data_IF_775519008895
#
_entry.id   IF_775519008895
#
_cell.length_a   1.000
_cell.length_b   1.000
_cell.length_c   1.000
_cell.angle_alpha   90.00
_cell.angle_beta   90.00
_cell.angle_gamma   90.00
#
_symmetry.space_group_name_H-M   'P 1'
#
loop_
_entity.id
_entity.type
_entity.pdbx_description
1 polymer ?
#
# COMPACT_ATOMS: atom_id res chain seq x y z
N UNK A 1 -15.26 -28.80 -43.23
CA UNK A 1 -14.61 -27.84 -41.52
C UNK A 1 -13.40 -27.26 -42.02
N UNK A 2 -13.23 -26.04 -42.31
CA UNK A 2 -11.91 -25.21 -42.32
C UNK A 2 -11.58 -24.90 -40.89
N UNK A 3 -11.33 -25.54 -40.28
CA UNK A 3 -10.52 -25.52 -39.28
C UNK A 3 -9.26 -23.98 -39.31
N UNK A 4 -9.70 -23.04 -39.05
CA UNK A 4 -9.17 -21.49 -39.51
C UNK A 4 -7.65 -21.45 -37.49
N UNK A 5 -6.71 -21.69 -38.41
CA UNK A 5 -5.08 -21.26 -37.15
C UNK A 5 -5.84 -20.31 -36.47
N UNK A 6 -6.04 -20.13 -35.14
CA UNK A 6 -5.51 -19.18 -34.82
C UNK A 6 -4.77 -18.49 -34.47
N UNK A 7 -3.64 -18.00 -35.27
CA UNK A 7 -2.58 -17.01 -35.59
C UNK A 7 -2.56 -16.35 -34.46
N UNK A 8 -1.93 -16.40 -32.87
CA UNK A 8 -2.13 -15.99 -32.12
C UNK A 8 -1.07 -14.77 -32.30
N UNK A 9 -1.00 -13.86 -32.84
CA UNK A 9 -0.12 -12.23 -33.06
C UNK A 9 0.77 -12.38 -31.96
N UNK A 10 1.73 -11.90 -32.26
CA UNK A 10 2.73 -11.18 -31.26
C UNK A 10 1.79 -9.76 -30.69
N UNK A 11 1.19 -9.53 -31.29
CA UNK A 11 -0.05 -8.19 -30.67
C UNK A 11 -1.26 -9.02 -29.92
N UNK A 12 -1.37 -9.74 -29.85
CA UNK A 12 -2.71 -10.54 -29.27
C UNK A 12 -1.78 -10.86 -27.59
N UNK A 13 -0.60 -11.77 -28.08
CA UNK A 13 -0.18 -11.64 -26.89
C UNK A 13 0.62 -10.18 -25.36
N UNK A 14 0.78 -9.55 -26.67
CA UNK A 14 1.19 -8.04 -25.89
C UNK A 14 0.27 -7.31 -25.48
N UNK A 15 -1.31 -7.32 -25.86
CA UNK A 15 -2.11 -6.94 -25.52
C UNK A 15 -2.82 -7.66 -23.63
N UNK A 16 -2.02 -9.00 -24.05
CA UNK A 16 -2.93 -9.73 -22.80
C UNK A 16 -1.92 -9.79 -21.76
N UNK A 17 -0.37 -8.98 -22.05
CA UNK A 17 0.66 -8.65 -21.62
C UNK A 17 0.24 -7.49 -20.34
N UNK A 18 -0.61 -6.48 -21.48
CA UNK A 18 -0.34 -5.55 -20.55
C UNK A 18 -1.90 -5.56 -20.05
N UNK A 19 -2.68 -5.84 -20.34
CA UNK A 19 -3.78 -6.82 -19.58
C UNK A 19 -3.34 -7.31 -18.13
N UNK A 20 -2.87 -8.13 -18.30
CA UNK A 20 -2.46 -8.65 -17.12
C UNK A 20 -1.46 -8.17 -16.07
N UNK A 21 -0.68 -7.15 -16.96
CA UNK A 21 0.24 -6.06 -15.87
C UNK A 21 -0.95 -4.80 -15.17
N UNK A 22 -2.08 -4.93 -15.77
CA UNK A 22 -3.25 -3.59 -14.89
C UNK A 22 -4.10 -4.42 -13.77
N UNK A 23 -4.30 -5.64 -14.38
CA UNK A 23 -5.04 -6.93 -13.27
C UNK A 23 -4.15 -6.93 -12.42
N UNK A 24 -2.48 -7.26 -12.17
CA UNK A 24 -2.27 -7.58 -11.19
C UNK A 24 -2.23 -6.16 -10.29
N UNK A 25 -1.56 -5.24 -11.30
CA UNK A 25 -1.51 -3.74 -10.32
C UNK A 25 -2.90 -3.12 -9.58
N UNK A 26 -3.56 -3.23 -9.84
CA UNK A 26 -5.42 -3.23 -9.72
C UNK A 26 -5.64 -3.94 -8.30
N UNK A 27 -5.33 -5.64 -8.69
CA UNK A 27 -5.37 -6.50 -6.74
C UNK A 27 -4.43 -6.00 -6.38
N UNK A 28 -3.21 -5.74 -6.27
CA UNK A 28 -2.57 -5.28 -5.34
C UNK A 28 -2.45 -3.66 -4.59
N UNK A 29 -3.05 -2.71 -5.23
CA UNK A 29 -3.40 -1.30 -5.26
C UNK A 29 -4.27 -1.30 -4.07
N UNK A 30 -4.19 -0.77 -2.94
CA UNK A 30 -4.87 0.49 -2.08
C UNK A 30 -4.76 1.98 -1.65
N UNK A 31 -5.60 2.29 -1.02
CA UNK A 31 -6.02 3.77 -0.69
C UNK A 31 -4.82 3.45 0.35
N UNK A 32 -4.26 4.99 0.28
CA UNK A 32 -3.06 5.62 1.00
C UNK A 32 -3.57 7.33 0.89
N UNK A 33 -3.78 7.44 2.09
CA UNK A 33 -3.85 8.57 2.84
C UNK A 33 -3.02 9.25 3.20
N UNK A 34 -2.11 10.56 3.39
CA UNK A 34 -1.14 10.99 3.93
C UNK A 34 -1.44 12.51 4.36
N UNK A 35 -1.50 12.98 5.84
CA UNK A 35 -1.56 13.87 6.44
C UNK A 35 -0.41 14.26 7.24
N UNK A 36 -0.17 15.84 6.62
CA UNK A 36 0.82 16.66 7.94
C UNK A 36 0.18 17.33 9.00
N UNK A 37 0.54 17.03 10.02
CA UNK A 37 0.25 17.55 11.18
C UNK A 37 1.30 18.33 11.88
N UNK A 38 0.56 19.93 11.75
CA UNK A 38 1.50 21.05 12.75
C UNK A 38 0.95 21.66 13.85
N UNK A 39 1.26 21.13 14.90
CA UNK A 39 0.79 22.40 16.25
C UNK A 39 1.23 23.70 16.41
N UNK A 40 0.47 23.94 16.79
CA UNK A 40 0.69 25.56 17.15
C UNK A 40 1.94 25.73 18.27
N UNK A 41 3.00 26.12 18.19
CA UNK A 41 3.75 26.04 19.53
C UNK A 41 3.85 27.66 20.25
N UNK A 42 2.76 28.83 19.91
CA UNK A 42 2.16 29.33 20.88
C UNK A 42 1.13 28.97 21.77
N UNK A 43 0.87 27.64 21.35
CA UNK A 43 -0.08 27.34 22.41
C UNK A 43 0.42 26.21 23.28
N UNK A 44 0.93 26.49 24.75
CA UNK A 44 1.34 26.60 25.92
C UNK A 44 1.18 24.50 25.72
N UNK A 45 -0.11 24.34 25.53
CA UNK A 45 -0.54 22.67 26.16
C UNK A 45 0.01 21.71 24.94
N UNK A 46 0.61 22.72 23.65
CA UNK A 46 1.46 21.74 22.25
C UNK A 46 2.74 21.52 23.07
N UNK A 47 3.51 22.47 23.57
CA UNK A 47 4.84 22.41 23.83
C UNK A 47 4.89 21.69 25.92
N UNK A 48 4.48 21.60 26.29
CA UNK A 48 3.99 21.09 27.72
C UNK A 48 3.30 19.53 28.24
N UNK A 49 2.93 18.67 27.13
CA UNK A 49 1.95 17.85 27.21
C UNK A 49 2.75 16.53 26.30
N UNK A 50 3.19 15.05 26.77
CA UNK A 50 3.18 14.36 25.80
C UNK A 50 2.35 13.95 25.03
N UNK A 51 1.32 13.82 25.48
CA UNK A 51 -0.10 13.23 25.12
C UNK A 51 -1.01 13.94 24.51
N UNK A 52 -1.53 14.33 23.41
CA UNK A 52 -2.70 15.62 22.84
C UNK A 52 -3.89 14.45 22.23
N UNK A 53 -4.82 14.92 22.32
CA UNK A 53 -6.17 14.56 21.25
C UNK A 53 -6.20 15.93 20.02
N UNK A 54 -6.44 15.53 18.76
CA UNK A 54 -6.35 16.30 17.97
C UNK A 54 -8.34 15.79 17.46
N UNK A 55 -8.06 16.65 17.96
CA UNK A 55 -10.32 16.97 17.71
C UNK A 55 -10.55 16.80 16.51
N UNK A 56 -11.73 15.87 16.52
CA UNK A 56 -12.19 15.94 14.35
C UNK A 56 -11.40 15.01 13.52
N UNK A 57 -10.06 15.19 13.82
CA UNK A 57 -9.14 14.91 12.85
C UNK A 57 -9.53 13.72 11.95
N UNK A 58 -9.77 12.47 12.58
CA UNK A 58 -9.90 11.63 11.52
C UNK A 58 -11.52 11.31 10.69
N UNK A 59 -12.50 12.48 11.03
CA UNK A 59 -13.85 12.36 10.63
C UNK A 59 -13.22 13.66 9.41
N UNK A 60 -12.35 14.54 9.44
CA UNK A 60 -11.68 15.78 7.92
C UNK A 60 -11.05 14.81 7.65
N UNK A 61 -10.45 14.04 7.70
CA UNK A 61 -9.13 13.16 6.94
C UNK A 61 -9.41 12.01 6.06
N UNK A 62 -11.32 11.41 6.52
CA UNK A 62 -11.80 10.17 5.94
C UNK A 62 -10.45 8.87 6.39
N UNK A 63 -9.41 9.23 7.64
CA UNK A 63 -9.36 8.23 7.94
C UNK A 63 -9.55 7.36 8.68
N UNK A 64 -9.41 5.84 8.98
CA UNK A 64 -10.10 4.87 9.41
C UNK A 64 -9.14 4.00 10.64
N UNK A 65 -9.66 3.69 12.13
CA UNK A 65 -9.44 2.57 13.01
C UNK A 65 -9.29 1.43 12.45
N UNK A 66 -8.26 0.44 12.62
CA UNK A 66 -7.06 1.05 13.54
C UNK A 66 -5.68 1.43 12.16
N UNK A 67 -6.40 1.37 11.18
CA UNK A 67 -5.06 1.44 9.90
C UNK A 67 -4.49 2.36 9.43
N UNK A 68 -4.21 3.28 11.00
CA UNK A 68 -3.06 4.62 10.72
C UNK A 68 -2.04 4.42 11.41
N UNK A 69 -0.71 5.42 10.72
CA UNK A 69 0.13 5.10 11.16
C UNK A 69 0.67 6.23 11.55
N UNK A 70 0.95 7.02 12.84
CA UNK A 70 2.05 8.16 13.30
C UNK A 70 3.19 8.37 13.34
N UNK A 71 3.55 9.30 11.92
CA UNK A 71 5.90 9.35 12.57
C UNK A 71 5.55 11.33 12.90
N UNK A 72 6.70 11.07 13.81
CA UNK A 72 7.47 12.23 13.58
C UNK A 72 7.93 12.95 12.87
N UNK A 73 8.86 14.10 12.98
CA UNK A 73 9.12 14.38 11.39
C UNK A 73 10.77 13.85 11.42
N UNK A 74 11.22 13.03 12.06
CA UNK A 74 12.32 12.10 11.77
C UNK A 74 11.97 11.07 11.46
N UNK A 75 10.70 10.53 11.19
CA UNK A 75 10.12 9.01 10.67
C UNK A 75 10.08 7.89 11.68
N UNK A 76 10.07 8.31 13.24
CA UNK A 76 10.03 7.43 14.06
C UNK A 76 8.60 7.38 14.43
N UNK A 77 8.03 6.35 14.92
CA UNK A 77 6.35 5.93 14.61
C UNK A 77 6.26 6.43 16.32
N UNK A 78 5.09 7.27 16.06
CA UNK A 78 4.93 7.40 17.69
C UNK A 78 3.39 6.44 18.13
N UNK A 79 3.39 6.49 19.47
CA UNK A 79 1.74 5.35 19.55
C UNK A 79 0.81 6.31 19.32
N UNK A 80 -0.18 5.66 19.24
CA UNK A 80 -1.27 7.00 18.93
C UNK A 80 -2.28 5.79 18.88
N UNK A 81 -3.48 6.11 19.33
CA UNK A 81 -4.70 6.08 19.16
C UNK A 81 -6.17 6.80 18.91
N UNK A 82 -6.75 5.66 18.70
CA UNK A 82 -8.25 6.44 17.99
C UNK A 82 -9.65 6.75 19.20
N UNK A 83 -10.25 7.64 18.88
CA UNK A 83 -11.11 7.52 19.70
C UNK A 83 -12.85 8.42 19.36
N UNK A 84 -13.96 7.46 18.25
CA UNK A 84 -14.67 8.31 17.45
C UNK A 84 -13.90 9.04 16.00
N UNK A 85 -14.16 9.96 16.63
CA UNK A 85 -13.88 11.02 15.30
C UNK A 85 -12.35 11.51 15.61
N UNK A 86 -11.47 11.53 16.82
CA UNK A 86 -10.26 11.80 17.41
C UNK A 86 -9.27 11.45 16.68
N UNK A 87 -7.87 11.45 17.13
CA UNK A 87 -6.72 10.70 16.96
C UNK A 87 -5.86 11.58 18.14
N UNK A 88 -5.58 10.20 19.29
CA UNK A 88 -4.43 10.50 20.20
C UNK A 88 -3.38 10.30 19.52
N UNK A 89 -2.38 11.15 20.02
CA UNK A 89 -0.60 10.98 19.56
C UNK A 89 -0.08 11.09 21.00
N UNK A 90 0.33 9.98 22.02
CA UNK A 90 1.12 9.34 22.90
C UNK A 90 3.02 10.10 22.31
N UNK A 91 3.43 11.66 22.49
CA UNK A 91 4.02 11.96 21.87
C UNK A 91 5.80 11.40 22.68
N UNK A 92 6.70 10.77 22.21
CA UNK A 92 8.05 10.45 22.83
C UNK A 92 8.88 11.57 23.21
N UNK A 93 8.68 12.60 22.75
CA UNK A 93 8.96 14.13 22.91
C UNK A 93 7.82 15.38 22.49
N UNK A 94 7.87 15.94 23.68
CA UNK A 94 6.58 17.48 23.70
C UNK A 94 6.91 18.25 22.60
N UNK A 95 8.53 18.17 22.53
CA UNK A 95 8.82 19.39 21.28
C UNK A 95 9.05 18.70 20.23
N UNK A 96 8.25 17.76 20.10
CA UNK A 96 7.65 17.50 18.53
C UNK A 96 6.63 17.72 18.08
N UNK A 97 6.56 19.02 17.57
CA UNK A 97 5.35 19.40 17.03
C UNK A 97 4.95 19.52 15.51
N UNK A 98 5.46 18.62 14.93
CA UNK A 98 5.18 17.91 13.63
C UNK A 98 5.31 16.49 12.96
N UNK A 99 3.87 16.04 13.00
CA UNK A 99 3.75 14.68 12.44
C UNK A 99 3.59 14.37 11.11
N UNK A 100 3.45 13.32 11.04
CA UNK A 100 2.55 12.22 9.51
C UNK A 100 1.68 11.29 10.07
N UNK A 101 0.38 11.78 9.79
CA UNK A 101 -0.05 10.67 9.75
C UNK A 101 -0.36 9.89 8.54
N UNK A 102 -0.29 8.36 7.85
CA UNK A 102 -0.47 7.67 7.15
C UNK A 102 -1.88 6.82 7.57
N UNK A 103 -2.72 6.43 6.49
CA UNK A 103 -3.62 5.67 6.56
C UNK A 103 -3.60 4.99 4.86
N UNK A 104 -3.96 3.73 5.12
CA UNK A 104 -4.06 2.28 4.49
C UNK A 104 -5.47 1.53 5.43
N UNK A 105 -5.58 0.80 4.23
CA UNK A 105 -6.77 -0.44 4.83
C UNK A 105 -5.84 -1.63 5.33
N UNK A 106 -4.67 -1.32 4.46
CA UNK A 106 -3.43 -2.76 4.59
C UNK A 106 -3.06 -1.90 6.00
N UNK A 107 -2.90 -1.32 6.77
CA UNK A 107 -2.42 -1.11 7.81
C UNK A 107 -2.93 -1.50 8.89
N UNK A 108 -2.42 -1.88 10.44
CA UNK A 108 -3.16 -2.46 11.74
C UNK A 108 -1.95 -2.33 12.43
N UNK A 109 -2.26 -0.99 13.03
CA UNK A 109 -1.12 -0.74 13.57
C UNK A 109 -1.56 0.74 14.80
N UNK A 110 -2.87 1.03 14.79
CA UNK A 110 -3.24 1.93 15.99
C UNK A 110 -3.53 0.88 17.04
N UNK A 111 -2.91 1.24 18.90
CA UNK A 111 -3.44 0.47 19.51
C UNK A 111 -4.24 0.97 20.30
N UNK A 112 -5.08 0.05 21.29
CA UNK A 112 -6.08 -0.21 22.09
C UNK A 112 -5.87 1.09 22.63
N UNK A 113 -6.94 1.89 23.16
CA UNK A 113 -7.08 3.34 23.40
C UNK A 113 -6.92 3.49 25.35
N UNK A 114 -6.02 3.04 25.63
CA UNK A 114 -5.58 3.52 27.10
C UNK A 114 -6.49 4.75 27.70
N UNK A 115 -6.48 4.28 28.96
CA UNK A 115 -6.86 5.69 29.68
C UNK A 115 -5.25 6.54 30.04
N UNK A 116 -5.23 7.45 29.35
CA UNK A 116 -4.04 8.41 29.13
C UNK A 116 -4.84 9.42 29.10
N UNK A 117 -4.54 10.47 30.20
CA UNK A 117 -4.93 11.74 30.29
C UNK A 117 -4.25 13.11 29.37
N UNK A 118 -4.85 12.90 27.99
CA UNK A 118 -4.21 13.36 26.68
C UNK A 118 -4.82 14.84 26.99
N UNK A 119 -3.93 15.97 26.50
CA UNK A 119 -5.13 17.36 25.92
C UNK A 119 -5.44 17.34 24.58
N UNK A 120 -6.57 17.73 24.85
CA UNK A 120 -7.46 18.14 23.34
C UNK A 120 -6.55 19.72 22.65
N UNK A 121 -6.45 19.45 21.75
CA UNK A 121 -5.86 20.60 20.45
C UNK A 121 -7.32 21.09 19.85
N UNK A 122 -7.03 22.09 19.44
CA UNK A 122 -7.98 23.19 18.51
C UNK A 122 -7.53 23.55 17.18
N UNK A 123 -6.16 24.29 17.69
CA UNK A 123 -6.00 24.56 16.96
C UNK A 123 -4.57 23.45 16.23
N UNK A 124 -4.46 22.90 15.46
CA UNK A 124 -3.64 22.21 14.55
C UNK A 124 -3.77 22.73 13.16
N UNK A 125 -2.86 22.47 12.21
CA UNK A 125 -2.90 22.96 11.04
C UNK A 125 -2.09 21.82 10.29
N UNK A 126 -2.71 21.52 8.56
CA UNK A 126 -2.57 20.46 8.35
C UNK A 126 -2.74 20.39 6.86
N UNK A 127 -2.08 19.49 5.80
CA UNK A 127 -2.82 19.16 4.51
C UNK A 127 -2.88 17.76 4.79
N UNK A 128 -4.17 17.54 3.65
CA UNK A 128 -4.59 15.75 3.34
C UNK A 128 -4.16 15.60 2.05
N UNK A 129 -3.87 14.16 2.08
CA UNK A 129 -3.79 13.93 0.34
C UNK A 129 -3.81 12.35 0.31
N UNK A 130 -5.24 12.10 -0.01
CA UNK A 130 -5.25 10.53 -0.52
C UNK A 130 -4.47 10.66 -2.35
N UNK A 131 -4.23 9.07 -2.36
CA UNK A 131 -3.64 8.77 -3.59
C UNK A 131 -3.86 7.05 -3.26
N UNK A 132 -3.29 6.17 -4.51
CA UNK A 132 -3.63 5.23 -4.23
C UNK A 132 -2.25 4.31 -4.91
N UNK A 133 -1.68 3.43 -3.86
CA UNK A 133 -0.19 2.62 -4.28
C UNK A 133 -0.38 1.23 -4.03
N UNK A 134 0.77 0.80 -4.73
CA UNK A 134 0.66 -0.44 -4.61
C UNK A 134 1.63 -1.00 -3.23
N UNK A 135 0.96 -2.09 -2.49
CA UNK A 135 1.59 -2.61 -1.61
C UNK A 135 2.44 -3.76 -1.25
N UNK A 136 3.69 -3.64 -0.61
CA UNK A 136 4.07 -4.73 -0.49
C UNK A 136 4.02 -6.15 -0.08
N UNK A 137 3.13 -5.67 0.84
CA UNK A 137 1.82 -7.12 1.85
C UNK A 137 1.02 -7.33 0.73
N UNK A 138 0.00 -6.77 -0.12
CA UNK A 138 -0.56 -7.32 -1.23
C UNK A 138 -0.05 -8.12 -2.12
N UNK A 139 1.71 -7.71 -2.66
CA UNK A 139 2.19 -8.44 -3.21
C UNK A 139 2.52 -10.04 -2.98
N UNK A 140 2.95 -9.98 -2.03
CA UNK A 140 3.15 -11.37 -0.76
C UNK A 140 1.27 -11.86 -1.12
N UNK A 141 0.51 -11.28 -0.74
CA UNK A 141 -0.87 -12.34 -0.88
C UNK A 141 -0.94 -12.44 -2.43
N UNK A 142 -0.60 -11.80 -3.05
CA UNK A 142 -0.68 -12.10 -4.59
C UNK A 142 -0.09 -13.37 -4.83
N UNK A 143 1.26 -13.24 -4.58
CA UNK A 143 2.12 -14.48 -4.68
C UNK A 143 1.52 -16.04 -4.32
N UNK A 144 1.51 -15.36 -3.20
CA UNK A 144 0.55 -16.75 -2.49
C UNK A 144 -0.54 -17.35 -2.61
N UNK A 145 -1.39 -16.64 -3.70
CA UNK A 145 -2.87 -16.63 -4.12
C UNK A 145 -1.97 -17.69 -5.40
N UNK A 146 -1.13 -16.99 -6.08
CA UNK A 146 -0.84 -17.89 -7.24
C UNK A 146 -0.07 -19.20 -6.88
N UNK A 147 0.50 -19.32 -5.80
CA UNK A 147 1.07 -20.50 -5.27
C UNK A 147 -0.10 -21.32 -4.99
N UNK A 148 -1.03 -21.16 -4.28
CA UNK A 148 -1.86 -21.92 -3.84
C UNK A 148 -3.26 -22.38 -4.65
N UNK A 149 -3.13 -21.26 -5.61
CA UNK A 149 -4.42 -21.19 -6.40
C UNK A 149 -4.51 -20.91 -7.72
N UNK A 150 -3.33 -20.66 -8.16
CA UNK A 150 -2.97 -20.80 -10.14
C UNK A 150 -4.26 -20.83 -10.89
N UNK A 151 -4.85 -21.96 -10.79
CA UNK A 151 -6.14 -21.91 -11.93
C UNK A 151 -7.50 -21.25 -11.69
N UNK A 152 -7.84 -21.20 -10.33
CA UNK A 152 -8.74 -19.78 -9.69
C UNK A 152 -8.33 -18.83 -10.65
N UNK A 153 -6.81 -18.27 -9.92
CA UNK A 153 -6.19 -16.68 -10.18
C UNK A 153 -6.52 -16.71 -11.90
N UNK A 154 -5.98 -17.52 -12.60
CA UNK A 154 -6.05 -17.60 -14.05
C UNK A 154 -7.16 -17.38 -14.10
N UNK A 155 -8.58 -17.80 -13.45
CA UNK A 155 -9.79 -17.55 -14.37
C UNK A 155 -10.18 -16.08 -14.00
N UNK A 156 -9.69 -15.56 -12.78
CA UNK A 156 -10.26 -14.49 -12.25
C UNK A 156 -9.36 -13.42 -13.33
N UNK A 157 -8.43 -13.61 -13.58
CA UNK A 157 -7.50 -12.91 -14.28
C UNK A 157 -7.68 -12.86 -15.69
N UNK A 158 -8.67 -13.88 -16.21
CA UNK A 158 -9.08 -13.88 -17.73
C UNK A 158 -8.22 -14.19 -18.22
N UNK A 159 -7.10 -14.62 -17.90
CA UNK A 159 -6.21 -15.40 -19.21
C UNK A 159 -6.44 -16.64 -19.82
N UNK A 160 -6.41 -16.71 -21.32
CA UNK A 160 -6.86 -17.55 -21.97
C UNK A 160 -6.36 -18.99 -21.46
N UNK A 161 -6.90 -20.15 -21.30
CA UNK A 161 -6.53 -21.93 -21.33
C UNK A 161 -5.22 -21.52 -21.71
N UNK A 162 -4.88 -21.21 -23.06
CA UNK A 162 -3.89 -21.84 -23.52
C UNK A 162 -2.52 -20.86 -23.57
N UNK A 163 -2.86 -20.05 -22.78
CA UNK A 163 -1.43 -19.37 -22.15
C UNK A 163 -1.27 -19.49 -20.77
N UNK A 164 0.12 -19.44 -20.63
CA UNK A 164 0.49 -19.21 -18.90
C UNK A 164 1.36 -17.80 -18.60
N UNK A 165 0.95 -17.66 -17.36
CA UNK A 165 2.07 -16.81 -16.89
C UNK A 165 2.76 -16.68 -15.64
N UNK A 166 3.38 -15.83 -15.23
CA UNK A 166 4.46 -15.85 -14.07
C UNK A 166 4.72 -13.95 -14.08
N UNK A 167 5.33 -14.08 -12.85
CA UNK A 167 5.44 -12.51 -12.73
C UNK A 167 6.66 -12.45 -11.21
N UNK A 168 7.58 -11.56 -11.62
CA UNK A 168 8.26 -11.32 -10.17
C UNK A 168 8.07 -10.28 -9.33
N UNK A 169 8.58 -9.85 -8.21
CA UNK A 169 8.21 -8.33 -7.63
C UNK A 169 9.80 -8.55 -7.04
N UNK A 170 10.43 -6.95 -7.68
CA UNK A 170 11.95 -7.11 -7.26
C UNK A 170 11.64 -5.85 -6.42
N UNK A 171 12.17 -5.94 -4.82
CA UNK A 171 12.23 -4.89 -3.96
C UNK A 171 13.41 -3.81 -4.43
N UNK A 172 13.26 -3.24 -3.63
CA UNK A 172 14.31 -1.57 -3.51
C UNK A 172 15.85 -2.50 -2.68
N UNK A 173 15.98 -2.78 -2.23
CA UNK A 173 17.43 -4.05 -1.63
C UNK A 173 17.58 -5.13 -2.88
N UNK A 174 17.25 -5.25 -4.06
CA UNK A 174 17.00 -6.41 -4.95
C UNK A 174 16.51 -7.26 -4.59
N UNK A 175 15.77 -7.57 -3.66
CA UNK A 175 15.58 -9.25 -3.34
C UNK A 175 13.98 -9.08 -4.69
N UNK A 176 14.47 -10.55 -5.04
CA UNK A 176 13.70 -11.09 -5.77
C UNK A 176 12.76 -12.02 -5.64
N UNK A 177 11.00 -11.62 -5.53
CA UNK A 177 10.37 -12.84 -5.46
C UNK A 177 9.70 -13.26 -6.79
N UNK A 178 9.87 -14.47 -7.14
CA UNK A 178 9.30 -14.81 -8.50
C UNK A 178 8.50 -15.85 -8.17
N UNK A 179 7.40 -15.97 -9.40
CA UNK A 179 6.29 -17.40 -9.41
C UNK A 179 6.09 -17.40 -10.94
N UNK A 180 6.07 -18.48 -11.58
CA UNK A 180 5.61 -19.14 -12.56
C UNK A 180 5.70 -20.53 -12.54
N UNK A 181 4.81 -20.70 -13.94
CA UNK A 181 4.52 -22.49 -14.23
C UNK A 181 6.05 -22.98 -15.24
N UNK A 182 5.47 -24.01 -15.18
CA UNK A 182 6.91 -24.41 -15.89
C UNK A 182 6.90 -24.09 -17.48
N UNK A 183 8.02 -23.39 -18.14
CA UNK A 183 7.68 -22.54 -19.49
C UNK A 183 8.13 -23.83 -20.73
N UNK A 184 6.72 -24.33 -20.70
CA UNK A 184 6.69 -24.96 -21.81
C UNK A 184 6.92 -24.67 -23.55
N UNK A 185 6.76 -23.14 -23.59
CA UNK A 185 6.49 -22.88 -24.89
C UNK A 185 7.57 -21.84 -25.53
N UNK A 186 7.83 -21.95 -26.65
CA UNK A 186 8.62 -21.04 -27.27
C UNK A 186 8.93 -19.75 -27.72
N UNK A 187 7.23 -19.54 -27.14
CA UNK A 187 7.20 -18.24 -27.34
C UNK A 187 6.52 -17.30 -26.46
N UNK A 188 7.92 -17.25 -25.83
CA UNK A 188 7.75 -16.38 -24.02
C UNK A 188 7.93 -15.01 -24.32
N UNK A 189 6.79 -13.80 -23.62
CA UNK A 189 6.95 -12.43 -23.88
C UNK A 189 6.79 -12.03 -22.20
N UNK A 190 8.00 -11.07 -22.24
CA UNK A 190 7.98 -10.23 -20.66
C UNK A 190 8.19 -8.73 -20.75
N UNK A 191 7.74 -8.25 -20.10
CA UNK A 191 8.03 -7.18 -19.65
C UNK A 191 8.48 -6.70 -18.02
N UNK A 192 9.14 -5.62 -17.95
CA UNK A 192 9.95 -4.89 -16.45
C UNK A 192 9.47 -4.06 -16.18
N UNK A 193 8.73 -3.78 -15.38
CA UNK A 193 7.79 -2.50 -15.14
C UNK A 193 8.56 -1.64 -13.30
N UNK A 194 8.70 -0.48 -14.07
CA UNK A 194 8.82 0.30 -12.62
C UNK A 194 8.10 0.71 -12.09
N UNK A 195 8.07 0.56 -10.62
CA UNK A 195 6.58 0.76 -9.69
C UNK A 195 7.16 1.15 -8.65
N UNK A 196 6.26 2.07 -7.77
CA UNK A 196 6.40 2.59 -6.57
C UNK A 196 4.90 1.88 -5.68
N UNK A 197 5.74 1.27 -4.65
CA UNK A 197 5.30 0.57 -3.87
C UNK A 197 5.26 1.35 -2.11
N UNK A 198 4.40 1.03 -1.52
CA UNK A 198 4.44 1.32 0.10
C UNK A 198 4.85 -0.43 0.64
N UNK A 199 6.31 0.14 1.47
CA UNK A 199 6.45 -1.09 1.99
C UNK A 199 6.28 -1.22 3.40
N UNK A 200 6.73 -2.52 4.00
CA UNK A 200 6.30 -3.03 5.63
C UNK A 200 6.13 -2.16 6.45
N UNK A 201 7.21 -0.55 6.24
CA UNK A 201 7.44 0.12 7.03
C UNK A 201 6.60 1.59 6.72
N UNK A 202 5.75 1.62 5.87
CA UNK A 202 4.60 2.75 5.27
C UNK A 202 5.64 3.58 4.77
N UNK A 203 6.61 3.49 4.25
CA UNK A 203 7.13 4.68 3.11
C UNK A 203 7.15 4.13 1.53
N UNK A 204 7.06 4.90 0.97
CA UNK A 204 6.99 4.87 -0.36
C UNK A 204 8.72 4.30 -1.09
N UNK A 205 8.91 3.41 -1.92
CA UNK A 205 9.63 3.09 -2.37
C UNK A 205 9.00 2.91 -3.64
N UNK A 206 10.83 2.59 -4.44
CA UNK A 206 10.55 2.54 -5.69
C UNK A 206 11.15 0.95 -6.31
N UNK A 207 10.65 -0.05 -6.95
CA UNK A 207 11.17 -1.59 -7.25
C UNK A 207 10.20 -1.78 -8.75
N UNK A 208 10.75 -3.38 -9.28
CA UNK A 208 10.41 -3.64 -10.66
C UNK A 208 9.07 -4.79 -10.39
N UNK A 209 8.36 -4.53 -11.22
CA UNK A 209 7.57 -6.02 -11.43
C UNK A 209 7.80 -6.56 -12.83
N UNK A 210 8.24 -7.65 -12.90
CA UNK A 210 8.50 -8.68 -14.00
C UNK A 210 7.52 -9.41 -14.25
N UNK A 211 6.61 -9.04 -15.23
CA UNK A 211 5.39 -10.38 -15.63
C UNK A 211 5.97 -11.14 -17.32
N UNK A 212 5.59 -11.86 -17.17
CA UNK A 212 5.85 -13.15 -18.50
C UNK A 212 4.59 -13.87 -18.82
N UNK A 213 4.24 -14.02 -20.14
CA UNK A 213 3.55 -14.93 -20.63
C UNK A 213 4.15 -15.95 -21.58
N UNK A 214 3.58 -17.20 -22.13
CA UNK A 214 4.30 -18.14 -22.94
C UNK A 214 2.78 -18.88 -23.38
#
# INVERSE_FOLDING_TARGET
MVVNPIINTGEDKKATLDYLRTKIIENVTAEFISASIQLNSSNPFSTSKNCIILEGFLASTEMYYPNIIIQDKNGYIQEAYADFANLKINRLNKDFLFFRAYYSPEFNALGDNPSLSCYTLKDYSGSVKADKYIFEKNMYEFIDLYRNNYENLKTQLKIPTENEFGFAFIQRNGTKIEVSQEITSKNVYADEIPIQYVNNNSNIVTGFMNIKIW
#
